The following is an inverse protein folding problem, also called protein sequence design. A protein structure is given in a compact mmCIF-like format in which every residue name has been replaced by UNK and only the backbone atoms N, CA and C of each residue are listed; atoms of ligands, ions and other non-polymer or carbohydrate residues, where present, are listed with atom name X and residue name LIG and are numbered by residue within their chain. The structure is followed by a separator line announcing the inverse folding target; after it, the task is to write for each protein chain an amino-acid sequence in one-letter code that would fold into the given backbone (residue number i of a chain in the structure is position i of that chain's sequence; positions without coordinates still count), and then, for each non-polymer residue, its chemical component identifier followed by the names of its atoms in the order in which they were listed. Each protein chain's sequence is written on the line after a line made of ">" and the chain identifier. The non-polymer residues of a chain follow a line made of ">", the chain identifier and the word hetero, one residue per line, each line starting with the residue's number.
data_IF_715538576999
#
_entry.id   IF_715538576999
#
_cell.length_a   1.000
_cell.length_b   1.000
_cell.length_c   1.000
_cell.angle_alpha   90.00
_cell.angle_beta   90.00
_cell.angle_gamma   90.00
#
_symmetry.space_group_name_H-M   'P 1'
#
loop_
_entity.id
_entity.type
_entity.pdbx_description
1 polymer ?
#
# COMPACT_ATOMS: atom_id res chain seq x y z
N UNK A 1 -0.57 -24.87 1.98
CA UNK A 1 -0.01 -23.70 1.48
C UNK A 1 0.45 -22.96 2.28
N UNK A 2 0.08 -22.55 3.14
CA UNK A 2 0.41 -21.47 4.17
C UNK A 2 2.62 -20.90 4.28
N UNK A 3 2.93 -21.62 3.46
CA UNK A 3 4.32 -21.13 3.36
C UNK A 3 4.54 -20.71 2.01
N UNK A 4 3.67 -21.42 0.86
CA UNK A 4 4.28 -21.13 -0.59
C UNK A 4 4.01 -19.32 -0.63
N UNK A 5 3.08 -18.59 0.06
CA UNK A 5 2.69 -17.31 -0.72
C UNK A 5 3.39 -16.50 -0.02
N UNK A 6 4.74 -16.72 1.13
CA UNK A 6 5.43 -16.04 1.61
C UNK A 6 7.06 -16.33 1.15
N UNK A 7 7.13 -17.58 0.86
CA UNK A 7 8.41 -17.84 -0.07
C UNK A 7 8.52 -16.60 -1.23
N UNK A 8 7.39 -17.21 -1.84
CA UNK A 8 7.11 -16.48 -3.57
C UNK A 8 7.67 -14.94 -3.38
N UNK A 9 6.59 -14.14 -1.96
CA UNK A 9 6.48 -12.79 -2.03
C UNK A 9 7.89 -12.27 -1.73
N UNK A 10 8.92 -13.16 -0.60
CA UNK A 10 9.89 -12.58 -0.10
C UNK A 10 10.91 -13.08 -1.55
N UNK A 11 11.09 -13.86 -1.99
CA UNK A 11 11.97 -13.80 -3.46
C UNK A 11 11.46 -12.63 -4.16
N UNK A 12 9.99 -12.49 -4.60
CA UNK A 12 9.69 -11.43 -5.53
C UNK A 12 10.40 -10.00 -4.88
N UNK A 13 9.69 -10.08 -4.08
CA UNK A 13 10.30 -8.45 -3.07
C UNK A 13 11.84 -8.15 -2.67
N UNK A 14 12.07 -9.15 -2.98
CA UNK A 14 14.09 -9.18 -2.15
C UNK A 14 15.02 -9.15 -3.96
N UNK A 15 14.06 -9.78 -4.74
CA UNK A 15 14.90 -9.40 -6.10
C UNK A 15 14.03 -8.37 -6.79
N UNK A 16 13.80 -7.28 -5.70
CA UNK A 16 13.72 -6.03 -6.55
C UNK A 16 11.76 -5.90 -6.98
N UNK A 17 11.05 -7.05 -6.74
CA UNK A 17 9.69 -7.05 -7.43
C UNK A 17 8.95 -5.95 -6.65
N UNK A 18 8.63 -4.86 -7.53
CA UNK A 18 7.80 -3.74 -7.18
C UNK A 18 6.44 -3.61 -6.85
N UNK A 19 6.38 -4.61 -5.71
CA UNK A 19 4.89 -4.95 -5.01
C UNK A 19 4.72 -5.24 -3.36
N UNK A 20 3.66 -5.15 -3.14
CA UNK A 20 3.24 -5.51 -1.76
C UNK A 20 3.39 -6.84 -0.95
N UNK A 21 3.99 -7.04 0.13
CA UNK A 21 3.79 -8.48 0.95
C UNK A 21 2.75 -8.42 1.57
N UNK A 22 1.94 -7.90 1.73
CA UNK A 22 0.66 -7.54 2.25
C UNK A 22 -0.67 -8.94 2.07
N UNK A 23 -0.72 -9.17 0.97
CA UNK A 23 -1.81 -9.94 0.22
C UNK A 23 -1.36 -10.81 0.66
N UNK A 24 0.03 -11.75 0.03
CA UNK A 24 0.54 -12.60 0.54
C UNK A 24 0.74 -12.92 1.99
N UNK A 25 0.83 -12.55 3.08
CA UNK A 25 0.76 -12.52 4.13
C UNK A 25 -1.04 -12.49 4.83
N UNK A 26 -1.80 -11.96 4.23
CA UNK A 26 -3.23 -11.83 4.34
C UNK A 26 -3.62 -13.73 3.94
N UNK A 27 -3.51 -13.90 2.77
CA UNK A 27 -3.59 -15.51 2.33
C UNK A 27 -2.92 -16.31 3.04
N UNK A 28 -1.42 -16.20 3.71
CA UNK A 28 -1.09 -16.92 4.57
C UNK A 28 -2.21 -17.49 6.02
N UNK A 29 -2.38 -16.11 6.49
CA UNK A 29 -3.51 -15.74 7.98
C UNK A 29 -4.43 -16.60 7.80
N UNK A 30 -5.00 -16.35 6.63
CA UNK A 30 -6.20 -17.03 5.91
C UNK A 30 -6.50 -18.70 6.07
N UNK A 31 -5.03 -19.03 5.42
CA UNK A 31 -4.51 -20.25 5.20
C UNK A 31 -4.66 -21.20 6.47
N UNK A 32 -3.91 -20.16 7.41
CA UNK A 32 -3.80 -20.80 8.90
C UNK A 32 -4.83 -20.83 9.35
N UNK A 33 -5.85 -20.13 9.11
CA UNK A 33 -7.28 -20.40 10.22
C UNK A 33 -8.41 -21.78 9.93
N UNK A 34 -8.05 -21.44 8.26
CA UNK A 34 -8.84 -22.34 7.54
C UNK A 34 -8.38 -23.91 7.59
N UNK A 35 -6.86 -23.64 7.92
CA UNK A 35 -6.28 -25.50 8.11
C UNK A 35 -6.78 -26.04 9.90
N UNK A 36 -6.77 -24.96 10.82
CA UNK A 36 -7.12 -25.17 11.87
C UNK A 36 -8.83 -24.97 11.85
N UNK A 37 -9.16 -24.71 11.28
CA UNK A 37 -10.69 -24.76 10.88
C UNK A 37 -10.78 -26.63 10.47
N UNK A 38 -10.11 -27.32 10.14
CA UNK A 38 -10.35 -28.23 9.21
C UNK A 38 -9.61 -29.39 9.97
N UNK A 39 -8.53 -28.99 10.70
CA UNK A 39 -8.27 -29.87 12.12
C UNK A 39 -8.72 -30.24 13.03
N UNK A 40 -10.03 -29.03 13.66
CA UNK A 40 -10.86 -29.20 14.32
C UNK A 40 -12.39 -29.33 14.06
N UNK A 41 -12.30 -30.04 12.66
CA UNK A 41 -13.71 -30.92 11.76
C UNK A 41 -14.76 -29.64 12.37
N UNK A 42 -14.26 -28.19 11.89
CA UNK A 42 -15.37 -27.16 12.08
C UNK A 42 -16.33 -26.81 11.56
N UNK A 43 -17.32 -26.49 11.65
CA UNK A 43 -18.56 -26.13 10.66
C UNK A 43 -17.95 -25.09 9.80
N UNK A 44 -19.12 -24.59 8.35
CA UNK A 44 -18.96 -24.32 7.39
C UNK A 44 -18.43 -22.04 7.88
N UNK A 45 -19.62 -22.39 8.75
CA UNK A 45 -19.47 -21.10 9.30
C UNK A 45 -18.42 -20.67 10.11
N UNK A 46 -18.23 -21.03 10.93
CA UNK A 46 -16.84 -21.06 11.55
C UNK A 46 -15.89 -21.32 11.16
N UNK A 47 -15.27 -22.00 10.07
CA UNK A 47 -14.18 -22.02 9.24
C UNK A 47 -14.41 -20.75 8.76
N UNK A 48 -14.99 -20.33 7.92
CA UNK A 48 -15.12 -18.59 7.58
C UNK A 48 -14.99 -17.65 8.48
N UNK A 49 -15.12 -17.69 9.59
CA UNK A 49 -14.64 -16.95 10.87
C UNK A 49 -13.04 -17.09 11.22
N UNK A 50 -13.13 -18.29 11.27
CA UNK A 50 -11.37 -18.52 11.58
C UNK A 50 -10.52 -18.02 10.14
N UNK A 51 -10.81 -17.87 8.96
CA UNK A 51 -10.33 -17.66 8.03
C UNK A 51 -10.37 -16.08 8.13
N UNK A 52 -11.08 -15.09 8.55
CA UNK A 52 -11.57 -14.07 8.41
C UNK A 52 -10.88 -13.35 9.82
N UNK A 53 -10.73 -14.32 10.85
CA UNK A 53 -9.51 -14.18 12.29
C UNK A 53 -7.82 -14.12 11.73
N UNK A 54 -7.42 -15.14 10.77
CA UNK A 54 -6.38 -15.28 10.18
C UNK A 54 -5.76 -13.66 9.66
N UNK A 55 -7.06 -13.83 8.46
CA UNK A 55 -6.56 -12.72 7.87
C UNK A 55 -6.25 -11.06 8.17
N UNK A 56 -7.51 -10.78 9.54
CA UNK A 56 -7.36 -9.85 9.99
C UNK A 56 -5.96 -9.38 10.72
N UNK A 57 -5.78 -10.56 11.71
CA UNK A 57 -4.48 -10.70 12.74
C UNK A 57 -3.30 -10.47 11.80
N UNK A 58 -3.53 -10.93 10.37
CA UNK A 58 -2.19 -10.49 9.55
C UNK A 58 -2.15 -9.38 9.28
N UNK A 59 -3.27 -8.53 8.71
CA UNK A 59 -3.26 -6.95 8.55
C UNK A 59 -2.60 -5.95 9.97
N UNK A 60 -3.13 -6.83 11.07
CA UNK A 60 -3.06 -5.90 12.00
C UNK A 60 -1.73 -6.19 12.51
N UNK A 61 -0.90 -7.39 12.70
CA UNK A 61 0.16 -7.07 13.03
C UNK A 61 1.51 -6.87 12.40
N UNK A 62 1.33 -6.26 10.68
CA UNK A 62 2.28 -5.88 9.70
C UNK A 62 2.34 -4.47 9.99
N UNK A 63 1.28 -4.17 10.14
CA UNK A 63 0.44 -2.25 10.54
C UNK A 63 0.76 -2.08 11.90
N UNK A 64 0.73 -2.99 13.25
CA UNK A 64 0.53 -2.48 14.40
C UNK A 64 -0.93 -2.24 14.54
N UNK A 65 -1.85 -2.10 13.70
CA UNK A 65 -2.97 -1.48 13.57
C UNK A 65 -4.18 -2.37 13.67
N UNK A 66 -4.56 -2.69 14.84
CA UNK A 66 -5.96 -3.62 15.52
C UNK A 66 -6.88 -3.38 14.82
N UNK A 67 -7.69 -1.64 14.85
CA UNK A 67 -8.61 -1.37 13.99
C UNK A 67 -8.98 -1.65 12.52
N UNK A 68 -7.32 -1.53 12.20
CA UNK A 68 -7.65 -1.85 10.85
C UNK A 68 -7.85 -2.57 10.17
N UNK A 69 -6.95 -4.27 10.98
CA UNK A 69 -7.34 -5.28 10.32
C UNK A 69 -8.78 -6.09 10.77
N UNK A 70 -9.33 -5.31 11.59
CA UNK A 70 -10.57 -5.81 11.95
C UNK A 70 -11.49 -5.40 11.02
N UNK A 71 -11.63 -3.79 10.37
CA UNK A 71 -12.32 -3.40 9.60
C UNK A 71 -11.82 -3.80 7.98
N UNK A 72 -10.79 -4.14 7.86
CA UNK A 72 -10.39 -4.50 6.55
C UNK A 72 -11.02 -6.13 6.15
N UNK A 73 -11.31 -6.49 7.34
CA UNK A 73 -12.33 -7.81 7.34
C UNK A 73 -13.43 -7.92 6.78
N UNK A 74 -14.23 -6.95 7.67
CA UNK A 74 -15.45 -6.21 7.30
C UNK A 74 -15.65 -5.90 5.85
N UNK A 75 -14.86 -4.96 5.25
CA UNK A 75 -15.10 -4.61 4.18
C UNK A 75 -14.59 -5.26 3.33
N UNK A 76 -13.16 -6.12 3.23
CA UNK A 76 -12.84 -6.42 1.75
C UNK A 76 -13.19 -8.24 1.95
N UNK A 77 -13.21 -8.77 3.41
CA UNK A 77 -13.53 -10.23 3.09
C UNK A 77 -14.97 -10.68 3.25
N UNK A 78 -15.77 -8.82 3.18
CA UNK A 78 -17.47 -9.42 3.52
C UNK A 78 -17.44 -10.35 4.69
N UNK A 79 -17.27 -10.34 5.86
CA UNK A 79 -17.36 -11.12 6.93
C UNK A 79 -18.72 -10.61 7.40
N UNK A 80 -19.68 -11.27 7.95
CA UNK A 80 -21.09 -10.85 8.35
C UNK A 80 -20.75 -10.34 9.52
N UNK A 81 -21.60 -9.04 9.94
CA UNK A 81 -21.47 -8.14 10.88
C UNK A 81 -22.62 -8.42 12.30
N UNK A 82 -22.20 -10.01 12.94
CA UNK A 82 -22.45 -10.21 14.18
C UNK A 82 -21.51 -9.89 15.21
N UNK A 83 -22.06 -9.68 16.44
CA UNK A 83 -21.68 -9.60 17.79
C UNK A 83 -20.51 -11.22 17.71
N UNK A 84 -21.17 -11.81 17.32
CA UNK A 84 -20.56 -13.19 17.64
C UNK A 84 -19.09 -13.18 16.49
N UNK A 85 -19.10 -12.48 15.71
CA UNK A 85 -17.97 -12.22 14.88
C UNK A 85 -17.38 -11.45 15.14
N UNK A 86 -17.61 -10.64 15.41
CA UNK A 86 -16.97 -8.91 15.95
C UNK A 86 -15.70 -9.55 16.97
N UNK A 87 -16.23 -9.95 17.88
CA UNK A 87 -15.46 -10.41 19.47
C UNK A 87 -14.00 -10.90 18.84
N UNK A 88 -14.33 -12.36 18.32
CA UNK A 88 -13.23 -13.39 17.61
C UNK A 88 -12.73 -12.45 16.85
N UNK A 89 -12.53 -11.51 16.09
CA UNK A 89 -11.69 -11.13 15.18
C UNK A 89 -10.61 -9.85 15.82
N UNK A 90 -11.67 -9.29 16.48
CA UNK A 90 -11.04 -8.12 17.19
C UNK A 90 -9.84 -8.28 18.55
N UNK A 91 -10.16 -9.57 18.99
CA UNK A 91 -9.10 -10.53 19.92
C UNK A 91 -7.65 -10.99 18.93
N UNK A 92 -8.32 -11.89 17.66
CA UNK A 92 -7.13 -12.04 16.92
C UNK A 92 -6.38 -10.75 16.42
N UNK A 93 -6.93 -9.19 16.19
CA UNK A 93 -6.31 -8.48 15.80
C UNK A 93 -5.19 -8.06 16.96
N UNK A 94 -5.89 -7.59 18.08
CA UNK A 94 -5.26 -7.42 18.93
C UNK A 94 -4.07 -7.85 19.41
N UNK A 95 -3.97 -9.25 20.08
CA UNK A 95 -3.20 -10.42 19.62
C UNK A 95 -2.10 -10.24 19.27
N UNK A 96 -2.28 -10.50 17.41
CA UNK A 96 -1.42 -10.67 16.73
C UNK A 96 -0.58 -8.70 16.58
N UNK A 97 -1.00 -7.68 16.70
CA UNK A 97 -0.37 -6.57 17.15
C UNK A 97 0.57 -6.83 18.71
N UNK A 98 0.16 -7.26 19.90
CA UNK A 98 0.93 -7.40 20.80
C UNK A 98 1.84 -8.25 20.85
N UNK A 99 1.52 -9.43 20.00
CA UNK A 99 2.85 -10.01 19.90
C UNK A 99 4.04 -9.61 18.79
N UNK A 100 3.09 -8.85 17.50
CA UNK A 100 4.33 -7.89 17.18
C UNK A 100 5.01 -6.76 17.89
N UNK A 101 4.74 -5.93 18.84
CA UNK A 101 5.14 -5.34 19.99
C UNK A 101 6.54 -5.99 20.34
N UNK A 102 6.13 -6.94 20.84
CA UNK A 102 6.29 -7.95 21.64
C UNK A 102 8.47 -8.40 20.76
N UNK A 103 8.23 -8.31 19.99
CA UNK A 103 9.18 -8.73 18.63
C UNK A 103 9.71 -7.93 17.64
N UNK A 104 9.27 -7.13 17.38
CA UNK A 104 9.29 -5.85 16.53
C UNK A 104 9.74 -4.54 17.18
N UNK A 105 9.42 -4.28 18.55
CA UNK A 105 8.93 -3.30 19.56
C UNK A 105 8.57 -2.05 19.16
N UNK A 106 8.56 -0.83 19.53
CA UNK A 106 7.77 0.32 18.81
C UNK A 106 8.00 0.91 17.37
N UNK A 107 9.28 0.29 16.63
CA UNK A 107 9.03 0.67 15.04
C UNK A 107 7.67 0.85 14.18
N UNK A 108 7.43 2.26 14.42
CA UNK A 108 6.23 2.09 13.00
C UNK A 108 6.92 2.46 11.86
N UNK A 109 5.81 1.77 10.80
CA UNK A 109 6.09 1.55 9.64
C UNK A 109 6.35 3.33 8.81
N UNK A 110 5.33 3.81 9.41
CA UNK A 110 5.72 5.20 9.22
C UNK A 110 5.76 6.23 9.64
N UNK A 111 6.98 7.14 10.18
CA UNK A 111 7.08 7.91 11.11
C UNK A 111 6.78 9.42 10.42
N UNK A 112 6.09 9.57 11.38
CA UNK A 112 4.87 11.42 11.27
C UNK A 112 4.81 12.12 12.47
N UNK A 113 5.07 13.19 11.96
CA UNK A 113 5.23 13.90 13.49
C UNK A 113 3.92 15.21 12.85
N UNK A 114 2.85 15.06 13.50
CA UNK A 114 2.01 16.33 13.56
C UNK A 114 2.39 17.40 13.66
N UNK A 115 3.08 18.32 12.60
CA UNK A 115 3.94 19.78 12.82
C UNK A 115 2.96 20.56 13.04
N UNK A 116 1.12 20.80 12.28
CA UNK A 116 0.56 21.01 11.15
C UNK A 116 -0.92 20.84 12.01
N UNK A 117 -1.53 21.55 13.06
CA UNK A 117 -2.82 21.25 13.24
C UNK A 117 -4.04 21.44 11.91
N UNK A 118 -4.96 20.44 12.41
CA UNK A 118 -6.03 20.61 11.26
C UNK A 118 -6.75 22.68 11.24
N UNK A 119 -6.94 22.90 10.54
CA UNK A 119 -7.43 24.13 9.89
C UNK A 119 -8.44 23.82 8.87
N UNK A 120 -10.18 24.37 9.38
CA UNK A 120 -11.05 24.35 8.79
C UNK A 120 -10.90 25.37 7.16
N UNK A 121 -9.96 25.55 6.95
CA UNK A 121 -10.01 26.48 6.09
C UNK A 121 -9.26 25.90 4.18
N UNK A 122 -8.35 24.56 5.23
CA UNK A 122 -8.27 23.83 4.02
C UNK A 122 -8.82 22.66 3.95
N UNK A 123 -10.19 23.02 4.19
CA UNK A 123 -11.58 22.13 3.87
C UNK A 123 -11.74 21.61 2.33
N UNK A 124 -11.22 22.91 1.45
CA UNK A 124 -11.60 22.65 -0.08
C UNK A 124 -10.43 21.76 -0.61
N UNK A 125 -9.39 22.26 -0.36
CA UNK A 125 -8.41 21.73 -1.21
C UNK A 125 -8.48 20.39 -0.84
N UNK A 126 -9.07 19.64 0.53
CA UNK A 126 -9.05 17.98 0.84
C UNK A 126 -10.45 17.57 -0.14
N UNK A 127 -11.51 18.14 -0.28
CA UNK A 127 -12.20 18.06 -1.37
C UNK A 127 -11.94 17.54 -2.58
N UNK A 128 -10.75 18.80 -3.21
CA UNK A 128 -10.22 18.41 -4.93
C UNK A 128 -9.22 17.47 -4.56
N UNK A 129 -8.09 17.20 -3.05
CA UNK A 129 -7.42 15.83 -2.99
C UNK A 129 -8.36 14.54 -3.30
N UNK A 130 -9.70 14.66 -2.71
CA UNK A 130 -10.31 13.54 -2.93
C UNK A 130 -10.81 13.07 -4.25
N UNK A 131 -11.01 14.15 -5.09
CA UNK A 131 -11.26 14.13 -6.23
C UNK A 131 -10.00 13.10 -7.27
N UNK A 132 -9.19 14.57 -6.76
CA UNK A 132 -7.47 13.71 -7.38
C UNK A 132 -7.65 12.49 -7.62
N UNK A 133 -7.48 11.67 -6.10
CA UNK A 133 -7.28 10.28 -5.53
C UNK A 133 -8.33 9.96 -6.31
N UNK A 134 -8.92 10.01 -6.38
CA UNK A 134 -10.36 9.31 -7.27
C UNK A 134 -9.89 9.00 -9.09
N UNK A 135 -9.45 10.00 -9.67
CA UNK A 135 -8.89 10.20 -11.05
C UNK A 135 -7.68 8.99 -10.93
N UNK A 136 -6.58 9.22 -10.14
CA UNK A 136 -5.49 8.70 -10.01
C UNK A 136 -5.87 6.97 -9.49
N UNK A 137 -6.64 6.77 -8.83
CA UNK A 137 -7.49 5.23 -8.91
C UNK A 137 -7.92 4.54 -9.89
N UNK A 138 -8.56 5.46 -10.77
CA UNK A 138 -9.29 5.11 -11.90
C UNK A 138 -7.98 4.80 -12.91
N UNK A 139 -7.04 5.77 -12.98
CA UNK A 139 -5.88 5.69 -13.70
C UNK A 139 -5.14 4.00 -13.11
N UNK A 140 -5.06 3.99 -12.02
CA UNK A 140 -4.29 2.74 -11.29
C UNK A 140 -5.20 1.35 -12.22
N UNK A 141 -6.25 1.72 -11.72
CA UNK A 141 -7.12 0.07 -11.90
C UNK A 141 -7.17 -0.07 -13.44
N UNK A 142 -7.44 1.04 -14.25
CA UNK A 142 -7.70 0.67 -15.64
C UNK A 142 -6.11 -0.26 -15.84
N UNK A 143 -4.77 1.20 -15.98
CA UNK A 143 -3.71 0.52 -16.38
C UNK A 143 -3.09 -0.87 -15.58
N UNK A 144 -3.83 -1.25 -14.65
CA UNK A 144 -3.35 -2.55 -14.31
C UNK A 144 -4.29 -3.60 -14.83
N UNK A 145 -5.36 -3.52 -15.47
CA UNK A 145 -6.44 -4.40 -16.33
C UNK A 145 -5.91 -4.69 -17.34
N UNK A 146 -5.61 -3.25 -17.87
CA UNK A 146 -5.17 -3.37 -19.42
C UNK A 146 -3.50 -4.61 -19.29
N UNK A 147 -2.85 -4.24 -19.15
CA UNK A 147 -1.40 -4.85 -18.42
C UNK A 147 -1.66 -6.24 -17.77
N UNK A 148 -2.35 -6.14 -16.87
CA UNK A 148 -2.77 -7.95 -16.79
C UNK A 148 -3.42 -8.57 -18.39
N UNK A 149 -4.08 -7.65 -18.97
CA UNK A 149 -4.65 -8.37 -20.55
C UNK A 149 -3.61 -8.68 -20.91
N UNK A 150 -2.35 -7.88 -21.80
CA UNK A 150 -1.12 -8.27 -22.22
C UNK A 150 -0.78 -9.13 -21.98
N UNK A 151 0.01 -9.30 -20.24
CA UNK A 151 0.35 -10.40 -20.15
C UNK A 151 0.15 -11.64 -20.00
N UNK A 152 -1.35 -11.88 -19.74
CA UNK A 152 -2.37 -12.51 -19.89
C UNK A 152 -1.99 -13.47 -21.71
N UNK A 153 -2.10 -12.26 -22.54
CA UNK A 153 -1.60 -12.96 -24.27
C UNK A 153 -0.19 -13.86 -24.28
N UNK A 154 0.56 -13.53 -23.32
CA UNK A 154 1.96 -14.18 -23.33
C UNK A 154 1.95 -15.33 -22.36
N UNK A 155 1.20 -15.68 -21.62
CA UNK A 155 0.85 -16.53 -20.90
C UNK A 155 1.35 -18.46 -21.42
N UNK A 156 1.37 -18.42 -22.99
CA UNK A 156 1.61 -19.34 -23.46
C UNK A 156 3.26 -19.60 -23.27
N UNK A 157 4.18 -18.51 -23.02
CA UNK A 157 5.44 -18.35 -23.39
C UNK A 157 5.89 -18.17 -21.55
N UNK A 158 6.22 -19.11 -20.76
CA UNK A 158 6.31 -18.07 -19.28
C UNK A 158 7.81 -17.43 -19.39
N UNK A 159 8.58 -18.31 -20.13
CA UNK A 159 10.14 -17.45 -19.88
C UNK A 159 10.41 -16.28 -20.80
N UNK A 160 9.27 -15.95 -22.00
CA UNK A 160 9.35 -14.92 -22.47
C UNK A 160 8.56 -13.68 -21.51
N UNK A 161 7.75 -14.12 -21.15
CA UNK A 161 6.56 -13.42 -20.06
C UNK A 161 7.56 -12.44 -19.05
N UNK A 162 8.26 -13.55 -18.42
CA UNK A 162 9.34 -13.33 -16.92
C UNK A 162 10.48 -12.07 -17.73
N UNK A 163 10.54 -12.83 -18.87
CA UNK A 163 12.30 -11.57 -19.67
C UNK A 163 11.40 -10.39 -19.87
N UNK A 164 10.35 -10.53 -19.94
CA UNK A 164 9.41 -8.98 -20.78
C UNK A 164 9.41 -8.20 -19.34
N UNK A 165 8.98 -8.95 -18.47
CA UNK A 165 8.65 -8.08 -17.61
C UNK A 165 9.43 -7.99 -16.83
N UNK A 166 10.70 -8.83 -16.26
CA UNK A 166 11.79 -8.43 -15.79
C UNK A 166 12.55 -6.97 -16.30
N UNK A 167 12.56 -7.24 -17.54
CA UNK A 167 13.28 -6.13 -18.57
C UNK A 167 12.98 -5.01 -18.39
N UNK A 168 11.21 -4.68 -18.45
CA UNK A 168 9.81 -3.68 -17.99
C UNK A 168 10.36 -3.04 -16.45
N UNK A 169 10.78 -4.14 -15.74
CA UNK A 169 10.70 -3.56 -14.54
C UNK A 169 12.43 -3.06 -14.03
N UNK A 170 13.31 -3.58 -14.46
CA UNK A 170 14.86 -3.06 -14.35
C UNK A 170 14.98 -2.14 -14.88
N UNK A 171 14.12 -1.64 -15.76
CA UNK A 171 14.42 -0.67 -16.62
C UNK A 171 14.16 0.87 -15.98
N UNK A 172 12.57 0.50 -15.35
CA UNK A 172 12.07 1.58 -14.52
C UNK A 172 12.78 1.82 -13.28
N UNK A 173 13.21 0.55 -12.80
CA UNK A 173 13.83 0.74 -11.59
C UNK A 173 15.55 1.23 -11.55
N UNK A 174 16.06 1.29 -13.18
CA UNK A 174 17.31 2.22 -13.27
C UNK A 174 17.17 3.65 -13.20
N UNK A 175 15.91 3.86 -14.11
CA UNK A 175 15.81 5.02 -13.97
C UNK A 175 14.94 5.70 -12.41
N UNK A 176 14.24 5.37 -11.88
CA UNK A 176 13.62 5.67 -10.75
C UNK A 176 14.05 4.37 -9.89
N UNK A 177 15.03 4.91 -8.83
CA UNK A 177 14.71 3.46 -7.76
C UNK A 177 14.04 3.40 -7.23
N UNK A 178 13.39 4.18 -6.75
CA UNK A 178 12.26 4.85 -5.64
C UNK A 178 10.99 3.28 -5.61
N UNK A 179 11.56 2.80 -7.02
CA UNK A 179 10.30 1.79 -7.48
C UNK A 179 10.57 0.12 -6.60
N UNK A 180 11.81 0.41 -6.22
CA UNK A 180 12.42 -0.96 -5.60
C UNK A 180 11.70 -1.22 -4.53
N UNK A 181 10.59 -2.44 -4.98
CA UNK A 181 10.20 -3.55 -3.65
C UNK A 181 8.97 -2.67 -3.65
N UNK A 182 8.72 -2.50 -1.86
CA UNK A 182 7.31 -1.86 -1.53
C UNK A 182 7.74 -0.28 -1.51
N UNK A 183 8.07 0.15 -1.83
CA UNK A 183 9.01 1.57 -1.52
C UNK A 183 8.61 2.54 -0.59
N UNK A 184 7.82 2.04 0.76
CA UNK A 184 8.34 2.57 1.70
C UNK A 184 9.40 3.74 2.89
N UNK A 185 10.36 3.39 2.45
CA UNK A 185 11.37 4.23 2.39
C UNK A 185 11.09 5.49 1.77
N UNK A 186 10.99 5.35 0.33
CA UNK A 186 10.45 6.27 0.12
C UNK A 186 9.27 7.58 0.31
N UNK A 187 8.38 7.04 0.67
CA UNK A 187 7.50 7.27 1.35
C UNK A 187 7.94 8.19 2.59
N UNK A 188 8.41 7.41 3.30
CA UNK A 188 8.94 8.08 4.95
C UNK A 188 9.91 9.17 4.25
N UNK A 189 10.62 8.96 3.45
CA UNK A 189 11.55 10.36 3.54
C UNK A 189 10.25 11.36 2.76
N UNK A 190 9.17 11.65 2.31
CA UNK A 190 8.11 12.59 1.93
C UNK A 190 7.38 12.87 3.44
N UNK A 191 7.22 12.07 4.31
CA UNK A 191 6.38 11.94 5.36
C UNK A 191 7.82 12.92 6.25
N UNK A 192 9.08 12.90 6.55
CA UNK A 192 9.36 12.87 7.62
C UNK A 192 10.11 14.11 6.97
N UNK A 193 10.27 14.29 5.78
CA UNK A 193 11.10 16.02 5.11
C UNK A 193 10.61 17.42 5.57
N UNK A 194 10.98 17.99 5.95
CA UNK A 194 10.56 19.66 5.97
C UNK A 194 10.98 20.65 5.18
N UNK A 195 12.02 19.97 4.61
CA UNK A 195 12.12 21.24 3.37
C UNK A 195 12.60 20.29 1.84
N UNK A 196 12.91 21.36 1.25
CA UNK A 196 13.90 20.62 -0.54
C UNK A 196 14.41 20.10 -0.54
N UNK A 197 15.52 20.16 0.03
CA UNK A 197 16.28 19.33 0.13
C UNK A 197 16.61 18.12 0.60
N UNK A 198 15.59 17.91 1.78
CA UNK A 198 15.10 16.37 2.53
C UNK A 198 14.57 15.67 1.70
N UNK A 199 13.71 16.37 0.71
CA UNK A 199 12.59 15.88 -0.48
C UNK A 199 13.32 15.42 -1.39
N UNK A 200 14.34 15.98 -1.40
CA UNK A 200 15.08 15.70 -2.68
C UNK A 200 16.10 14.31 -2.62
N UNK A 201 16.04 14.26 -1.18
CA UNK A 201 16.49 12.34 -0.65
C UNK A 201 15.81 11.16 -1.41
N UNK A 202 14.38 11.36 -1.72
CA UNK A 202 13.71 10.72 -2.83
C UNK A 202 14.32 9.89 -4.19
N UNK A 203 14.81 11.39 -4.71
CA UNK A 203 15.80 10.76 -5.75
C UNK A 203 16.95 10.52 -5.82
N UNK A 204 17.62 10.68 -4.53
CA UNK A 204 19.25 9.55 -4.15
C UNK A 204 19.21 8.44 -4.80
N UNK A 205 20.46 8.20 -5.42
CA UNK A 205 20.74 7.21 -6.56
C UNK A 205 19.79 6.60 -8.23
N UNK A 206 19.08 8.44 -8.45
CA UNK A 206 18.64 8.24 -9.47
C UNK A 206 19.82 8.98 -10.45
N UNK A 207 19.47 8.97 -11.58
CA UNK A 207 19.93 10.15 -12.51
C UNK A 207 19.59 11.13 -12.22
N UNK A 208 18.69 11.61 -11.52
CA UNK A 208 18.41 12.99 -11.27
C UNK A 208 18.68 13.48 -9.87
N UNK A 209 19.86 12.47 -9.02
CA UNK A 209 20.26 12.92 -8.32
C UNK A 209 20.97 14.46 -8.12
N UNK A 210 20.75 15.02 -6.92
CA UNK A 210 21.31 16.75 -6.86
C UNK A 210 20.37 17.86 -7.56
N UNK A 211 19.64 17.67 -8.54
CA UNK A 211 18.25 18.48 -9.30
C UNK A 211 17.69 18.71 -8.22
N UNK A 212 17.25 19.84 -7.63
CA UNK A 212 16.40 19.99 -6.56
C UNK A 212 15.00 20.26 -7.47
N UNK A 213 15.24 21.25 -8.70
CA UNK A 213 14.10 21.52 -9.50
C UNK A 213 13.37 20.75 -10.37
N UNK A 214 14.32 19.67 -10.18
CA UNK A 214 13.04 18.44 -10.83
C UNK A 214 12.33 17.63 -9.70
N UNK A 215 12.21 17.59 -8.31
CA UNK A 215 11.44 17.28 -7.57
C UNK A 215 9.92 16.85 -8.11
N UNK A 216 9.47 17.67 -8.73
CA UNK A 216 7.93 17.55 -8.88
C UNK A 216 7.85 16.84 -9.59
N UNK A 217 8.63 16.72 -10.92
CA UNK A 217 8.66 15.43 -12.58
C UNK A 217 8.86 14.48 -11.60
N UNK A 218 10.22 14.27 -11.25
CA UNK A 218 10.41 13.22 -10.71
C UNK A 218 9.24 12.34 -9.96
N UNK A 219 8.65 12.87 -8.55
CA UNK A 219 7.34 12.18 -8.04
C UNK A 219 6.26 11.62 -8.96
N UNK A 220 5.81 13.16 -10.30
CA UNK A 220 5.09 12.71 -11.17
C UNK A 220 5.26 11.60 -11.56
N UNK A 221 6.62 11.33 -12.43
CA UNK A 221 6.72 10.16 -13.13
C UNK A 221 6.96 9.08 -12.78
N UNK A 222 7.07 8.59 -10.95
CA UNK A 222 7.33 7.41 -10.35
C UNK A 222 5.54 7.61 -9.92
N UNK A 223 4.93 8.68 -9.42
CA UNK A 223 3.15 8.09 -9.25
C UNK A 223 2.86 7.31 -10.18
N UNK A 224 3.51 7.50 -11.83
CA UNK A 224 2.70 7.05 -12.78
C UNK A 224 3.21 5.87 -13.05
N UNK A 225 4.63 5.43 -13.39
CA UNK A 225 5.20 4.56 -12.93
C UNK A 225 5.06 2.98 -12.69
N UNK A 226 5.17 3.67 -11.18
CA UNK A 226 4.74 2.35 -10.27
C UNK A 226 3.88 1.38 -10.54
N UNK A 227 2.64 2.09 -11.19
CA UNK A 227 1.42 1.19 -11.63
C UNK A 227 2.21 0.21 -13.13
N UNK A 228 2.90 0.25 -13.72
CA UNK A 228 3.56 -0.49 -14.52
C UNK A 228 4.33 -1.13 -14.03
N UNK A 229 5.23 -0.94 -12.82
CA UNK A 229 6.27 -1.80 -12.40
C UNK A 229 5.53 -2.79 -11.65
N UNK A 230 4.59 -2.28 -10.96
CA UNK A 230 3.55 -3.23 -10.44
C UNK A 230 2.90 -4.28 -11.22
N UNK A 231 2.55 -3.88 -11.92
CA UNK A 231 1.48 -4.84 -13.46
C UNK A 231 2.78 -6.01 -14.06
N UNK A 232 3.80 -5.09 -13.94
CA UNK A 232 5.29 -6.09 -14.76
C UNK A 232 5.18 -6.91 -13.62
N UNK A 233 5.88 -6.76 -12.57
CA UNK A 233 6.19 -7.35 -11.42
C UNK A 233 5.17 -9.02 -11.13
N UNK A 234 3.73 -8.47 -11.33
CA UNK A 234 2.71 -9.94 -11.11
C UNK A 234 2.61 -10.36 -12.29
N UNK A 235 2.32 -9.54 -13.40
CA UNK A 235 2.12 -9.89 -14.81
C UNK A 235 3.12 -11.18 -15.60
N UNK A 236 4.45 -10.72 -15.00
CA UNK A 236 5.90 -11.80 -15.30
C UNK A 236 5.56 -12.75 -14.57
N UNK A 237 4.61 -13.24 -13.52
CA UNK A 237 4.76 -14.38 -12.62
C UNK A 237 5.04 -13.95 -11.11
N UNK A 238 5.77 -12.83 -10.69
CA UNK A 238 5.58 -12.72 -9.44
C UNK A 238 4.42 -12.33 -8.60
N UNK A 239 5.05 -12.92 -7.24
CA UNK A 239 3.74 -12.95 -6.28
C UNK A 239 4.30 -11.80 -5.32
N UNK A 240 2.89 -10.90 -5.62
CA UNK A 240 2.75 -10.02 -4.47
C UNK A 240 1.51 -9.09 -4.72
N UNK A 241 0.75 -8.03 -3.81
CA UNK A 241 -0.38 -7.36 -3.52
C UNK A 241 -0.08 -5.80 -4.05
N UNK A 242 -0.88 -5.48 -4.45
CA UNK A 242 -1.59 -4.00 -5.04
C UNK A 242 -1.87 -2.98 -3.64
N UNK A 243 -1.55 -3.56 -2.42
CA UNK A 243 -1.87 -2.74 -1.55
C UNK A 243 -0.91 -1.83 -0.98
N UNK A 244 0.56 -1.75 -0.94
CA UNK A 244 1.51 -1.21 -0.56
C UNK A 244 1.87 -0.30 -2.01
N UNK A 245 1.77 -0.81 -3.41
CA UNK A 245 1.71 0.26 -4.54
C UNK A 245 0.41 0.83 -4.36
N UNK A 246 -0.64 0.84 -3.36
CA UNK A 246 -1.55 2.23 -4.14
C UNK A 246 -1.42 2.73 -2.47
N UNK A 247 -0.70 2.81 -1.44
CA UNK A 247 -0.04 3.37 -0.39
C UNK A 247 0.85 4.42 -1.00
N UNK A 248 2.04 3.81 -1.46
CA UNK A 248 2.75 4.26 -2.20
C UNK A 248 2.19 5.58 -3.43
N UNK A 249 1.84 4.89 -4.33
CA UNK A 249 1.34 6.63 -5.44
C UNK A 249 0.46 7.13 -4.74
N UNK A 250 -0.49 6.67 -3.47
CA UNK A 250 -1.36 7.98 -2.53
C UNK A 250 -0.41 8.42 -2.06
N UNK A 251 0.08 8.34 -1.25
CA UNK A 251 1.18 9.35 -0.78
C UNK A 251 2.16 10.01 -1.68
N UNK A 252 2.52 9.71 -2.70
CA UNK A 252 3.30 10.40 -3.68
C UNK A 252 2.51 11.49 -4.35
N UNK A 253 1.24 11.02 -4.83
CA UNK A 253 -0.07 11.94 -5.55
C UNK A 253 -0.27 12.64 -4.61
N UNK A 254 -0.81 12.71 -3.38
CA UNK A 254 -0.99 13.45 -2.35
C UNK A 254 0.38 14.50 -2.41
N UNK A 255 1.37 14.36 -0.98
CA UNK A 255 2.45 15.53 -1.67
C UNK A 255 2.34 16.21 -3.12
N UNK A 256 2.60 15.49 -4.19
CA UNK A 256 1.90 16.54 -5.03
C UNK A 256 1.44 17.20 -5.18
N UNK A 257 -0.01 16.74 -5.05
CA UNK A 257 -1.44 17.88 -5.01
C UNK A 257 -0.99 19.25 -4.44
N UNK A 258 -0.38 18.89 -3.15
CA UNK A 258 0.07 20.02 -1.83
C UNK A 258 1.17 20.83 -2.34
N UNK A 259 2.46 20.17 -3.02
CA UNK A 259 3.11 20.80 -3.39
C UNK A 259 2.74 21.63 -4.72
N UNK A 260 2.43 21.15 -5.85
CA UNK A 260 1.59 22.05 -6.68
C UNK A 260 0.65 23.25 -6.48
N UNK A 261 -0.30 22.60 -4.86
CA UNK A 261 -1.05 23.69 -4.65
C UNK A 261 -0.72 25.52 -3.98
N UNK A 262 0.59 24.66 -3.08
CA UNK A 262 1.26 25.72 -2.65
C UNK A 262 2.40 26.63 -3.42
N UNK A 263 3.10 26.20 -4.69
CA UNK A 263 3.61 26.82 -6.01
C UNK A 263 2.76 27.57 -6.40
N UNK A 264 1.86 27.33 -7.12
CA UNK A 264 0.75 28.30 -7.72
C UNK A 264 -0.41 29.04 -6.50
N UNK A 265 0.09 29.08 -5.60
CA UNK A 265 -1.41 29.47 -4.76
C UNK A 265 -2.66 30.17 -4.53
N UNK A 266 -3.22 28.52 -4.82
CA UNK A 266 -4.25 28.73 -5.22
C UNK A 266 -4.94 28.77 -3.61
N UNK A 267 -5.06 28.62 -3.27
CA UNK A 267 -5.54 28.69 -1.81
C UNK A 267 -4.82 29.20 -0.56
N UNK A 268 -5.33 28.80 0.95
CA UNK A 268 -4.79 28.46 2.03
C UNK A 268 -3.32 27.77 1.89
N UNK A 269 -2.14 27.94 2.38
CA UNK A 269 -0.93 26.80 2.79
C UNK A 269 -1.62 25.42 2.99
N UNK A 270 -1.02 24.27 2.51
CA UNK A 270 -1.50 23.33 2.85
C UNK A 270 -0.31 22.43 2.94
N UNK A 271 0.15 22.04 4.36
CA UNK A 271 0.77 20.60 4.66
C UNK A 271 1.15 19.94 3.66
N UNK A 272 2.20 19.40 3.04
CA UNK A 272 2.74 18.46 1.65
C UNK A 272 2.54 17.03 2.86
N UNK A 273 2.76 17.09 4.04
CA UNK A 273 3.03 15.40 4.68
C UNK A 273 1.47 15.27 5.00
N UNK A 274 0.94 15.86 5.30
CA UNK A 274 -0.73 15.82 6.21
C UNK A 274 -1.09 15.52 4.50
N UNK A 275 -1.53 16.21 3.64
CA UNK A 275 -1.65 15.60 2.35
C UNK A 275 -1.16 14.45 1.54
N UNK A 276 -0.23 14.15 1.73
CA UNK A 276 0.81 12.60 1.37
C UNK A 276 -0.53 11.42 1.95
N UNK A 277 -0.62 11.67 3.42
CA UNK A 277 -1.06 10.85 4.55
C UNK A 277 -2.71 10.75 3.64
N UNK A 278 -3.28 11.52 3.89
CA UNK A 278 -5.03 11.53 3.29
C UNK A 278 -4.92 11.18 1.86
N UNK A 279 -3.81 11.45 0.69
CA UNK A 279 -3.65 10.75 -0.14
C UNK A 279 -3.27 9.35 -0.05
N UNK A 280 -2.88 8.73 0.67
CA UNK A 280 -2.76 7.41 1.02
C UNK A 280 -3.71 6.68 1.28
N UNK A 281 -4.96 7.27 2.18
CA UNK A 281 -6.20 7.02 2.72
C UNK A 281 -7.09 6.79 1.10
N UNK A 282 -7.34 7.94 0.37
CA UNK A 282 -7.68 8.16 -0.38
C UNK A 282 -7.70 7.30 -1.84
N UNK A 283 -6.60 7.05 -1.52
CA UNK A 283 -6.42 5.78 -2.98
C UNK A 283 -6.32 4.50 -2.49
N UNK A 284 -6.29 3.92 -1.11
CA UNK A 284 -6.51 2.53 -0.70
C UNK A 284 -7.79 2.61 -1.13
N UNK A 285 -8.52 3.79 -0.58
CA UNK A 285 -10.25 3.22 -0.87
C UNK A 285 -10.57 3.65 -2.28
N UNK A 286 -10.27 3.90 -2.70
CA UNK A 286 -10.44 4.30 -4.57
C UNK A 286 -10.48 2.78 -5.16
N UNK A 287 -8.79 2.46 -4.34
CA UNK A 287 -8.11 0.88 -5.59
C UNK A 287 -8.83 -0.14 -4.78
N UNK A 288 -9.05 -0.73 -3.38
CA UNK A 288 -9.76 -1.50 -2.92
C UNK A 288 -10.65 -1.19 -2.38
N UNK A 289 -11.56 -0.53 -2.81
CA UNK A 289 -13.05 -0.30 -2.43
C UNK A 289 -13.55 -0.39 -0.89
N UNK A 290 -12.29 0.22 0.02
CA UNK A 290 -12.60 -0.43 1.71
C UNK A 290 -12.19 1.42 2.11
N UNK A 291 -13.05 2.06 2.25
CA UNK A 291 -12.85 3.66 2.95
C UNK A 291 -12.78 3.71 4.28
N UNK A 292 -13.54 2.55 5.01
CA UNK A 292 -13.23 2.88 6.47
C UNK A 292 -11.44 2.18 6.72
N UNK A 293 -10.99 1.23 6.25
CA UNK A 293 -9.58 0.83 6.33
C UNK A 293 -8.75 1.68 5.68
N UNK A 294 -8.75 2.42 4.83
CA UNK A 294 -8.20 3.47 4.32
C UNK A 294 -7.77 4.84 5.44
N UNK A 295 -9.09 4.88 5.53
CA UNK A 295 -8.70 5.97 7.05
C UNK A 295 -8.45 5.38 8.54
N UNK A 296 -9.23 4.44 8.73
CA UNK A 296 -8.48 3.84 10.17
C UNK A 296 -7.37 3.22 9.91
N UNK A 297 -6.83 2.80 8.72
CA UNK A 297 -5.38 2.27 8.96
C UNK A 297 -4.55 3.52 9.13
N UNK A 298 -4.78 4.69 7.91
CA UNK A 298 -3.61 5.58 8.39
C UNK A 298 -3.81 6.15 9.81
N UNK A 299 -5.10 6.55 10.62
CA UNK A 299 -5.49 6.77 11.92
C UNK A 299 -4.42 6.12 12.48
N UNK A 300 -4.43 4.61 12.56
CA UNK A 300 -3.07 3.98 13.64
C UNK A 300 -1.91 4.35 13.21
N UNK A 301 -1.73 4.34 11.75
CA UNK A 301 0.34 4.24 11.34
C UNK A 301 0.02 5.57 11.82
N UNK A 302 -0.32 6.77 11.91
CA UNK A 302 -0.04 8.01 12.65
C UNK A 302 -0.13 8.52 14.17
#
# INVERSE_FOLDING_TARGET
>A
NCWSSVVASGITIGFGGSVGAEAPIVLTGSAIGSNLGQIFRMDKKTMMLLVGCGASAAIAGVFKAPIAGLVFTLEVLMVDLSMASLLPILISCVTATCFTYIFDGDSSLFEFTLTNPWELDRTPACILLGVFCGLVSLYFMRTMSVCEGFFGKLSQYPYAKLLFGGLILSTLIFFFPSLYGEGYSAVNILLKGSNEAEWGQVMNRSLFSGQDNLLIFYIAFVTFTKVFATSATNGSGGCGGTFAPSLFIGGFAGFLFARLWNIYQVGVYVPEQNFALMGMAGLITGVMHAPLTGIFLIAELT
#
